data_IF_005150993214
#
_entry.id   IF_005150993214
#
_cell.length_a   1.000
_cell.length_b   1.000
_cell.length_c   1.000
_cell.angle_alpha   90.00
_cell.angle_beta   90.00
_cell.angle_gamma   90.00
#
_symmetry.space_group_name_H-M   'P 1'
#
loop_
_entity.id
_entity.type
_entity.pdbx_description
1 polymer ?
#
# COMPACT_ATOMS: atom_id res chain seq x y z
N UNK A 1 -24.56 -13.73 -4.07
CA UNK A 1 -23.59 -13.93 -2.90
C UNK A 1 -23.03 -15.11 -3.35
N UNK A 2 -21.26 -15.57 -3.65
CA UNK A 2 -21.28 -16.77 -4.02
C UNK A 2 -20.89 -17.62 -3.00
N UNK A 3 -21.65 -17.61 -2.13
CA UNK A 3 -22.02 -18.96 -0.75
C UNK A 3 -20.68 -19.08 -0.14
N UNK A 4 -19.92 -18.37 -0.28
CA UNK A 4 -18.20 -18.80 0.40
C UNK A 4 -18.03 -17.40 1.83
N UNK A 5 -18.07 -17.92 2.85
CA UNK A 5 -17.49 -17.07 3.64
C UNK A 5 -15.74 -16.81 3.43
N UNK A 6 -15.67 -15.12 4.01
CA UNK A 6 -14.53 -14.90 4.20
C UNK A 6 -14.44 -14.19 6.10
N UNK A 7 -13.40 -14.48 6.54
CA UNK A 7 -12.96 -13.88 7.85
C UNK A 7 -12.75 -12.31 7.63
N UNK A 8 -13.20 -11.80 8.82
CA UNK A 8 -13.05 -10.32 8.57
C UNK A 8 -11.58 -9.72 8.13
N UNK A 9 -12.64 -8.85 6.56
CA UNK A 9 -11.35 -8.39 6.06
C UNK A 9 -11.84 -7.15 5.31
N UNK A 10 -10.92 -6.12 5.58
CA UNK A 10 -11.04 -4.71 5.31
C UNK A 10 -10.27 -4.23 4.49
N UNK A 11 -10.47 -3.22 3.34
CA UNK A 11 -9.38 -2.79 2.69
C UNK A 11 -9.62 -0.83 2.51
N UNK A 12 -8.26 -0.65 3.25
CA UNK A 12 -8.16 1.14 3.64
C UNK A 12 -7.57 1.23 2.06
N UNK A 13 -7.95 2.30 1.15
CA UNK A 13 -7.28 3.25 0.35
C UNK A 13 -7.13 4.69 1.03
N UNK A 14 -6.21 5.04 0.47
CA UNK A 14 -5.74 6.44 0.83
C UNK A 14 -4.61 6.93 -0.08
N UNK A 15 -4.70 7.91 -0.20
CA UNK A 15 -4.07 8.91 -1.26
C UNK A 15 -3.11 10.30 -0.26
N UNK A 16 -2.11 10.49 -0.96
CA UNK A 16 -1.25 11.65 -0.90
C UNK A 16 -1.07 12.27 -2.40
N UNK A 17 -1.88 12.82 -2.97
CA UNK A 17 -1.29 13.54 -4.37
C UNK A 17 0.04 14.28 -4.44
N UNK A 18 -0.01 14.52 -3.70
CA UNK A 18 1.68 15.80 -3.27
C UNK A 18 2.55 14.27 -3.25
N UNK A 19 2.72 13.35 -3.10
CA UNK A 19 3.52 12.14 -3.38
C UNK A 19 3.45 11.51 -4.33
N UNK A 20 1.78 10.68 -4.53
CA UNK A 20 1.37 10.12 -5.60
C UNK A 20 1.56 10.65 -6.95
N UNK A 21 1.60 11.92 -7.30
CA UNK A 21 1.18 12.47 -8.80
C UNK A 21 3.14 12.08 -9.36
N UNK A 22 3.73 12.56 -8.70
CA UNK A 22 5.00 12.64 -8.99
C UNK A 22 5.43 11.35 -9.25
N UNK A 23 5.27 10.02 -8.41
CA UNK A 23 5.20 8.85 -9.04
C UNK A 23 4.37 8.94 -10.47
N UNK A 24 2.86 9.35 -10.31
CA UNK A 24 2.76 8.89 -11.84
C UNK A 24 3.20 9.56 -13.20
N UNK A 25 3.77 10.93 -12.69
CA UNK A 25 4.80 11.75 -13.63
C UNK A 25 6.44 10.81 -13.87
N UNK A 26 6.71 10.35 -13.26
CA UNK A 26 8.13 9.13 -13.30
C UNK A 26 7.74 8.12 -14.08
N UNK A 27 6.34 7.37 -13.74
CA UNK A 27 6.30 6.12 -14.51
C UNK A 27 4.60 6.05 -14.50
N UNK A 28 3.70 6.45 -15.47
CA UNK A 28 2.34 6.32 -15.68
C UNK A 28 1.81 5.05 -15.36
N UNK A 29 2.51 3.83 -15.35
CA UNK A 29 2.20 2.30 -15.06
C UNK A 29 1.64 2.50 -13.14
N UNK A 30 2.41 2.94 -12.55
CA UNK A 30 2.67 2.73 -11.01
C UNK A 30 0.62 3.54 -10.83
N UNK A 31 -0.26 4.05 -11.60
CA UNK A 31 -0.94 4.45 -11.57
C UNK A 31 -2.23 3.59 -11.48
N UNK A 32 -1.96 1.98 -11.52
CA UNK A 32 -2.94 0.94 -10.73
C UNK A 32 -2.85 0.83 -9.80
N UNK A 33 -1.50 0.48 -9.16
CA UNK A 33 -1.35 0.21 -7.95
C UNK A 33 -1.73 1.78 -6.97
N UNK A 34 -1.80 2.95 -7.34
CA UNK A 34 -1.96 4.17 -6.48
C UNK A 34 -3.81 4.22 -6.84
N UNK A 35 -4.66 5.11 -5.95
CA UNK A 35 -3.89 5.42 -4.04
C UNK A 35 -3.29 4.01 -3.39
N UNK A 36 -2.51 4.48 -2.60
CA UNK A 36 -1.86 3.42 -1.33
C UNK A 36 -3.56 2.36 -0.58
N UNK A 37 -2.83 1.34 -0.66
CA UNK A 37 -3.93 0.36 0.01
C UNK A 37 -3.27 -0.29 0.95
N UNK A 38 -4.00 -0.04 2.44
CA UNK A 38 -3.97 -1.68 3.37
C UNK A 38 -4.53 -2.12 3.73
N UNK A 39 -4.52 -3.50 3.98
CA UNK A 39 -5.57 -4.82 4.57
C UNK A 39 -5.57 -4.98 5.70
N UNK A 40 -6.76 -4.39 6.26
CA UNK A 40 -6.74 -5.09 7.43
C UNK A 40 -7.75 -6.67 7.37
N UNK A 41 -6.76 -7.37 8.08
CA UNK A 41 -7.81 -8.76 7.93
C UNK A 41 -7.56 -9.53 9.34
N UNK A 42 -8.24 -10.82 9.47
CA UNK A 42 -8.51 -11.32 11.26
C UNK A 42 -7.75 -12.99 10.39
N UNK A 43 -6.63 -13.31 11.20
CA UNK A 43 -6.54 -14.82 10.95
C UNK A 43 -6.96 -15.77 11.68
N UNK A 44 -6.64 -17.51 11.47
CA UNK A 44 -7.68 -18.37 12.05
C UNK A 44 -7.08 -18.14 13.72
N UNK A 45 -6.54 -18.08 14.10
CA UNK A 45 -6.25 -17.21 15.56
C UNK A 45 -6.81 -16.49 16.27
N UNK A 46 -7.65 -15.59 15.37
CA UNK A 46 -8.38 -14.10 15.63
C UNK A 46 -7.56 -13.12 16.08
N UNK A 47 -5.94 -13.15 15.61
CA UNK A 47 -5.26 -11.94 15.12
C UNK A 47 -5.59 -10.91 14.03
N UNK A 48 -5.58 -9.43 14.59
CA UNK A 48 -5.80 -8.96 13.43
C UNK A 48 -4.26 -8.39 13.05
N UNK A 49 -4.39 -8.32 11.55
CA UNK A 49 -3.14 -7.84 10.78
C UNK A 49 -3.44 -6.76 10.29
N UNK A 50 -2.83 -5.95 9.87
CA UNK A 50 -2.51 -4.59 8.77
C UNK A 50 -1.24 -4.79 8.12
N UNK A 51 -1.77 -5.56 6.95
CA UNK A 51 -0.82 -5.57 5.32
C UNK A 51 -0.84 -4.39 4.43
N UNK A 52 0.20 -4.26 3.64
CA UNK A 52 0.18 -3.45 2.73
C UNK A 52 1.35 -4.04 1.88
N UNK A 53 1.25 -3.27 0.58
CA UNK A 53 2.39 -3.48 -0.81
C UNK A 53 3.53 -2.57 -0.31
N UNK A 54 4.60 -3.52 0.11
CA UNK A 54 6.35 -2.42 0.36
C UNK A 54 6.49 -1.94 -1.24
N UNK A 55 6.90 -0.46 -1.23
CA UNK A 55 6.98 0.54 -2.13
C UNK A 55 7.92 -0.24 -3.31
N UNK A 56 8.96 -0.89 -2.37
CA UNK A 56 10.41 -1.90 -3.46
C UNK A 56 9.23 -3.28 -4.15
N UNK A 57 7.95 -3.27 -4.01
CA UNK A 57 7.79 -3.94 -5.15
C UNK A 57 6.90 -3.08 -6.20
N UNK A 58 6.04 -1.44 -5.87
CA UNK A 58 6.37 -0.74 -7.18
C UNK A 58 7.27 -0.46 -8.17
N UNK A 59 8.56 -0.48 -7.15
CA UNK A 59 9.86 -0.26 -7.90
C UNK A 59 10.04 -1.52 -8.90
N UNK A 60 10.23 -2.81 -8.34
CA UNK A 60 10.23 -3.71 -9.17
C UNK A 60 8.99 -4.10 -10.71
N UNK A 61 8.15 -3.90 -10.18
CA UNK A 61 6.67 -3.79 -11.02
C UNK A 61 6.92 -2.86 -12.52
N UNK A 62 7.21 -1.79 -12.07
CA UNK A 62 7.70 -1.04 -12.85
C UNK A 62 8.17 0.04 -13.20
N UNK A 63 9.89 -0.41 -12.70
CA UNK A 63 10.94 0.47 -12.88
C UNK A 63 11.08 1.86 -12.48
N UNK A 64 10.88 2.26 -11.37
CA UNK A 64 10.86 3.41 -10.58
C UNK A 64 12.51 3.84 -10.58
N UNK A 65 13.37 2.99 -10.60
CA UNK A 65 14.97 3.63 -10.20
C UNK A 65 14.75 5.35 -10.73
N UNK A 66 14.41 5.89 -11.22
CA UNK A 66 14.73 7.15 -11.78
C UNK A 66 14.16 7.83 -10.23
N UNK A 67 13.40 7.52 -9.54
CA UNK A 67 12.44 7.76 -8.47
C UNK A 67 12.66 7.46 -7.20
N UNK A 68 13.74 6.69 -7.24
CA UNK A 68 13.87 6.37 -5.82
C UNK A 68 13.74 6.48 -4.60
N UNK A 69 14.09 8.19 -4.96
CA UNK A 69 13.97 9.44 -3.62
C UNK A 69 12.05 9.33 -2.95
N UNK A 70 11.42 9.41 -4.21
CA UNK A 70 10.07 10.04 -3.99
C UNK A 70 9.84 8.22 -3.23
N UNK A 71 10.15 7.01 -3.73
CA UNK A 71 9.81 5.70 -3.40
C UNK A 71 9.83 6.00 -1.88
N UNK A 72 11.33 6.22 -1.97
CA UNK A 72 11.56 6.30 0.05
C UNK A 72 10.21 7.22 1.07
N UNK A 73 9.75 8.39 0.52
CA UNK A 73 8.92 8.94 0.68
C UNK A 73 8.01 8.05 1.25
N UNK A 74 7.37 7.47 0.12
CA UNK A 74 6.60 6.71 0.27
C UNK A 74 6.44 5.31 1.44
N UNK A 75 7.56 5.08 1.72
CA UNK A 75 7.85 3.62 2.35
C UNK A 75 8.08 4.68 3.74
N UNK A 76 8.43 5.73 4.12
CA UNK A 76 8.60 6.50 5.59
C UNK A 76 7.05 7.16 5.77
N UNK A 77 5.91 7.01 5.11
CA UNK A 77 4.69 7.11 5.00
C UNK A 77 3.71 6.10 5.52
N UNK A 78 3.81 4.98 4.97
CA UNK A 78 3.69 3.67 5.44
C UNK A 78 3.92 3.33 6.40
N UNK A 79 5.16 3.13 6.51
CA UNK A 79 5.73 2.83 7.63
C UNK A 79 5.29 3.04 9.23
N UNK A 80 5.33 4.41 8.70
CA UNK A 80 5.16 5.47 10.16
C UNK A 80 3.24 5.32 10.20
N UNK A 81 2.56 5.15 9.26
CA UNK A 81 0.82 4.91 9.42
C UNK A 81 0.89 3.37 9.92
N UNK A 82 1.23 2.24 9.47
CA UNK A 82 1.23 0.81 9.98
C UNK A 82 1.75 0.96 11.41
N UNK A 83 2.72 1.57 11.89
CA UNK A 83 3.30 1.31 12.92
C UNK A 83 2.46 1.75 13.92
N UNK A 84 2.08 3.45 13.77
CA UNK A 84 0.84 3.90 14.65
C UNK A 84 -0.77 3.16 14.81
N UNK A 85 -1.14 2.38 14.04
CA UNK A 85 -2.30 1.43 14.04
C UNK A 85 -1.68 -0.14 14.33
N UNK A 86 -1.11 -0.36 14.32
CA UNK A 86 -0.76 -1.50 15.29
C UNK A 86 -0.07 -1.33 16.65
N UNK A 87 0.57 -0.15 17.00
CA UNK A 87 1.24 -0.02 18.57
C UNK A 87 -0.43 -0.23 19.71
#
# INVERSE_FOLDING_TARGET
KAGLELPPTELLIFGNPKIGTPLMQCQRSVAIDLPQKALAWEDAEGQVWLSYNDPAYLNQRHGLDACAEVLKKVSGALANFTKAATE
#
